data_IF_756618518261
#
_entry.id   IF_756618518261
#
_cell.length_a   1.000
_cell.length_b   1.000
_cell.length_c   1.000
_cell.angle_alpha   90.00
_cell.angle_beta   90.00
_cell.angle_gamma   90.00
#
_symmetry.space_group_name_H-M   'P 1'
#
loop_
_entity.id
_entity.type
_entity.pdbx_description
1 polymer ?
#
# COMPACT_ATOMS: atom_id res chain seq x y z
N UNK A 1 56.28 -21.99 -69.46
CA UNK A 1 56.26 -20.67 -68.37
C UNK A 1 54.71 -20.27 -68.26
N UNK A 2 53.65 -21.60 -67.72
CA UNK A 2 52.05 -20.87 -67.71
C UNK A 2 51.87 -20.75 -66.82
N UNK A 3 50.54 -19.82 -66.08
CA UNK A 3 50.08 -19.23 -64.96
C UNK A 3 49.69 -19.65 -64.49
N UNK A 4 49.82 -20.52 -63.18
CA UNK A 4 48.49 -20.47 -62.05
C UNK A 4 47.50 -19.53 -62.27
N UNK A 5 45.97 -19.65 -62.14
CA UNK A 5 44.98 -18.97 -61.66
C UNK A 5 44.80 -19.67 -59.89
N UNK A 6 44.75 -18.89 -59.35
CA UNK A 6 43.80 -19.11 -58.06
C UNK A 6 42.84 -18.61 -58.09
N UNK A 7 41.88 -19.64 -57.87
CA UNK A 7 40.84 -19.34 -57.68
C UNK A 7 40.01 -19.34 -56.40
N UNK A 8 39.83 -18.02 -55.67
CA UNK A 8 39.08 -17.76 -54.85
C UNK A 8 37.64 -18.08 -54.60
N UNK A 9 37.25 -19.14 -53.59
CA UNK A 9 35.82 -19.38 -53.72
C UNK A 9 35.45 -18.77 -52.25
N UNK A 10 34.10 -17.37 -52.77
CA UNK A 10 34.05 -16.49 -51.76
C UNK A 10 32.83 -17.28 -51.21
N UNK A 11 32.19 -18.09 -49.47
CA UNK A 11 31.71 -18.41 -49.26
C UNK A 11 30.73 -17.10 -48.92
N UNK A 12 29.28 -16.74 -49.23
CA UNK A 12 28.44 -15.64 -48.74
C UNK A 12 27.97 -17.09 -47.71
N UNK A 13 27.79 -16.64 -46.66
CA UNK A 13 26.91 -16.83 -45.04
C UNK A 13 26.01 -15.74 -44.91
N UNK A 14 24.53 -16.50 -45.60
CA UNK A 14 23.34 -15.85 -45.62
C UNK A 14 22.84 -16.25 -44.03
N UNK A 15 23.14 -14.92 -42.64
CA UNK A 15 22.16 -15.10 -42.09
C UNK A 15 20.97 -14.89 -41.72
N UNK A 16 20.31 -15.85 -41.54
CA UNK A 16 18.59 -15.84 -41.35
C UNK A 16 18.49 -15.75 -40.47
N UNK A 17 18.23 -13.90 -40.20
CA UNK A 17 17.40 -13.35 -39.20
C UNK A 17 16.06 -14.11 -39.04
N UNK A 18 15.60 -14.94 -37.84
CA UNK A 18 14.99 -15.13 -36.58
C UNK A 18 13.67 -14.06 -36.11
N UNK A 19 13.42 -13.53 -37.26
CA UNK A 19 12.16 -12.12 -36.40
C UNK A 19 11.45 -13.03 -35.63
N UNK A 20 11.34 -13.59 -34.26
CA UNK A 20 10.48 -14.15 -33.68
C UNK A 20 9.33 -12.33 -33.63
N UNK A 21 8.18 -13.01 -34.24
CA UNK A 21 6.88 -12.33 -33.95
C UNK A 21 6.22 -12.96 -32.73
N UNK A 22 6.46 -12.13 -32.00
CA UNK A 22 5.69 -11.79 -30.38
C UNK A 22 4.51 -11.53 -30.71
N UNK A 23 3.52 -12.63 -30.57
CA UNK A 23 2.05 -12.90 -31.29
C UNK A 23 1.84 -12.23 -29.52
N UNK A 24 0.55 -10.85 -29.83
CA UNK A 24 0.16 -10.84 -28.38
C UNK A 24 -0.43 -11.81 -27.48
N UNK A 25 0.52 -12.35 -26.26
CA UNK A 25 -0.46 -13.28 -25.74
C UNK A 25 -1.93 -13.11 -25.55
N UNK A 26 -2.65 -14.29 -25.50
CA UNK A 26 -3.75 -14.99 -24.60
C UNK A 26 -3.34 -14.58 -23.46
N UNK A 27 -3.86 -13.84 -22.40
CA UNK A 27 -3.60 -13.61 -20.90
C UNK A 27 -3.26 -15.30 -20.55
N UNK A 28 -2.12 -15.55 -20.22
CA UNK A 28 -2.28 -16.71 -19.38
C UNK A 28 -3.25 -17.09 -18.07
N UNK A 29 -3.95 -17.88 -17.96
CA UNK A 29 -4.82 -18.15 -17.45
C UNK A 29 -3.78 -18.72 -16.04
N UNK A 30 -4.25 -18.20 -14.94
CA UNK A 30 -3.57 -18.62 -13.84
C UNK A 30 -4.11 -20.39 -13.89
N UNK A 31 -2.80 -21.03 -13.17
CA UNK A 31 -2.81 -22.45 -13.03
C UNK A 31 -3.24 -22.44 -10.96
N UNK A 32 -3.65 -21.31 -10.82
CA UNK A 32 -4.65 -21.46 -9.35
C UNK A 32 -5.62 -20.98 -9.47
N UNK A 33 -6.32 -21.90 -8.22
CA UNK A 33 -7.56 -21.37 -7.76
C UNK A 33 -7.24 -20.11 -6.79
N UNK A 34 -8.32 -19.54 -6.90
CA UNK A 34 -8.43 -18.23 -5.35
C UNK A 34 -8.82 -19.14 -4.41
N UNK A 35 -7.92 -18.47 -3.38
CA UNK A 35 -8.16 -18.96 -2.29
C UNK A 35 -9.29 -18.56 -1.52
N UNK A 36 -9.79 -19.40 -0.47
CA UNK A 36 -11.50 -19.03 -0.25
C UNK A 36 -11.27 -18.36 1.32
N UNK A 37 -11.96 -17.52 2.05
CA UNK A 37 -12.09 -16.82 3.06
C UNK A 37 -13.62 -16.84 3.82
N UNK A 38 -13.50 -16.85 5.19
CA UNK A 38 -14.70 -16.91 5.94
C UNK A 38 -14.11 -15.42 6.84
N UNK A 39 -15.08 -14.84 6.94
CA UNK A 39 -15.31 -13.83 8.16
C UNK A 39 -15.71 -14.63 9.18
N UNK A 40 -14.82 -13.63 10.62
CA UNK A 40 -14.76 -14.04 11.90
C UNK A 40 -15.52 -12.95 12.33
N UNK A 41 -17.21 -13.02 12.98
CA UNK A 41 -17.50 -11.82 13.29
C UNK A 41 -17.50 -11.43 14.78
N UNK A 42 -16.55 -12.04 15.19
CA UNK A 42 -16.40 -11.46 16.62
C UNK A 42 -14.90 -11.22 16.37
N UNK A 43 -13.96 -10.62 15.80
CA UNK A 43 -13.09 -10.10 15.50
C UNK A 43 -12.92 -8.79 15.38
N UNK A 44 -12.61 -7.58 15.87
CA UNK A 44 -11.52 -7.88 17.15
C UNK A 44 -12.61 -7.47 18.36
N UNK A 45 -12.58 -7.95 19.49
CA UNK A 45 -12.84 -7.74 20.93
C UNK A 45 -12.75 -6.09 21.51
N UNK A 46 -13.67 -5.29 21.45
CA UNK A 46 -12.90 -4.00 22.01
C UNK A 46 -13.87 -3.93 22.77
N UNK A 47 -12.79 -3.43 23.91
CA UNK A 47 -13.10 -3.52 25.72
C UNK A 47 -13.32 -2.36 26.42
N UNK A 48 -13.66 -2.15 27.17
CA UNK A 48 -13.92 -0.83 27.80
C UNK A 48 -14.95 0.56 26.97
N UNK A 49 -16.15 -0.33 26.75
CA UNK A 49 -17.06 0.08 25.37
C UNK A 49 -16.58 1.46 24.48
N UNK A 50 -14.97 1.26 24.48
CA UNK A 50 -14.26 1.63 23.51
C UNK A 50 -15.56 2.05 22.09
N UNK A 51 -15.05 3.48 21.68
CA UNK A 51 -15.42 3.40 20.30
C UNK A 51 -14.13 4.00 19.31
N UNK A 52 -14.13 3.19 17.89
CA UNK A 52 -13.47 3.22 17.12
C UNK A 52 -13.88 4.64 15.90
N UNK A 53 -12.74 5.08 15.53
CA UNK A 53 -12.95 6.29 14.60
C UNK A 53 -12.54 5.62 13.29
N UNK A 54 -12.13 6.30 11.68
CA UNK A 54 -12.09 5.56 10.95
C UNK A 54 -11.08 4.68 11.60
N UNK A 55 -10.73 3.24 10.82
CA UNK A 55 -9.83 2.74 10.86
C UNK A 55 -9.26 2.65 9.54
N UNK A 56 -8.32 3.45 9.67
CA UNK A 56 -7.44 3.89 8.05
C UNK A 56 -6.28 2.79 7.74
N UNK A 57 -5.59 1.91 8.76
CA UNK A 57 -4.25 1.04 8.58
C UNK A 57 -4.72 0.19 9.51
N UNK A 58 -3.69 -0.99 9.01
CA UNK A 58 -3.58 -1.77 9.85
C UNK A 58 -2.31 -3.18 9.01
N UNK A 59 -1.78 -3.95 9.73
CA UNK A 59 -0.24 -4.12 10.06
C UNK A 59 -0.20 -5.38 10.71
N UNK A 60 0.35 -6.42 10.58
CA UNK A 60 0.57 -7.58 11.23
C UNK A 60 1.76 -7.77 11.30
N UNK A 61 2.46 -8.25 12.55
CA UNK A 61 3.77 -8.22 12.88
C UNK A 61 4.24 -9.97 13.13
N UNK A 62 5.76 -9.58 12.99
CA UNK A 62 6.46 -11.30 13.47
C UNK A 62 5.33 -12.33 14.06
N UNK A 63 5.29 -11.84 15.31
CA UNK A 63 4.28 -13.12 15.79
C UNK A 63 2.83 -12.80 15.62
N UNK A 64 2.59 -12.74 14.23
CA UNK A 64 1.41 -12.73 14.26
C UNK A 64 0.41 -11.31 15.29
N UNK A 65 0.80 -10.34 15.68
CA UNK A 65 0.01 -9.48 16.34
C UNK A 65 -0.80 -8.64 15.52
N UNK A 66 -1.65 -8.23 15.46
CA UNK A 66 -2.73 -7.30 14.68
C UNK A 66 -2.13 -5.91 15.17
N UNK A 67 -1.95 -4.91 14.44
CA UNK A 67 -1.73 -3.97 14.98
C UNK A 67 -3.06 -2.54 13.98
N UNK A 68 -3.60 -2.06 14.76
CA UNK A 68 -4.88 -1.03 14.02
C UNK A 68 -4.52 -0.09 14.02
N UNK A 69 -4.69 0.96 12.95
CA UNK A 69 -4.53 2.37 13.20
C UNK A 69 -5.71 2.91 12.87
N UNK A 70 -6.16 4.10 14.36
CA UNK A 70 -7.91 4.62 13.88
C UNK A 70 -7.90 6.18 13.72
N UNK A 71 -8.62 6.92 13.63
CA UNK A 71 -8.67 8.39 14.01
C UNK A 71 -9.66 8.64 14.97
N UNK A 72 -9.29 8.93 16.15
CA UNK A 72 -10.03 9.07 17.26
C UNK A 72 -11.07 10.36 16.71
N UNK A 73 -10.34 11.62 16.15
CA UNK A 73 -10.99 12.97 15.79
C UNK A 73 -12.14 12.90 14.67
N UNK A 74 -12.15 11.25 14.31
CA UNK A 74 -13.31 11.28 13.38
C UNK A 74 -14.68 10.55 13.69
N UNK A 75 -14.45 10.25 15.15
CA UNK A 75 -15.63 10.25 15.85
C UNK A 75 -16.36 10.97 16.01
N UNK A 76 -17.66 10.99 16.14
CA UNK A 76 -18.79 11.77 16.20
C UNK A 76 -18.61 12.43 17.68
N UNK A 77 -18.96 13.80 18.16
CA UNK A 77 -18.65 14.13 19.03
C UNK A 77 -19.27 13.88 20.76
N UNK A 78 -20.83 13.33 20.31
CA UNK A 78 -21.61 13.00 21.64
C UNK A 78 -20.78 11.33 21.79
N UNK A 79 -19.96 10.65 21.08
CA UNK A 79 -19.16 9.04 21.47
C UNK A 79 -18.08 9.36 21.94
N UNK A 80 -17.41 10.55 21.43
CA UNK A 80 -15.38 11.01 22.00
C UNK A 80 -14.94 10.85 23.03
N UNK A 81 -15.98 11.33 23.68
CA UNK A 81 -15.56 10.74 25.56
C UNK A 81 -15.57 8.98 25.26
N UNK A 82 -15.94 8.50 25.05
CA UNK A 82 -15.05 6.97 24.72
C UNK A 82 -14.29 6.49 23.48
N UNK A 83 -13.66 7.51 23.25
CA UNK A 83 -12.78 7.10 21.84
C UNK A 83 -11.27 6.30 22.09
N UNK A 84 -11.40 5.03 21.43
CA UNK A 84 -9.42 4.37 22.28
C UNK A 84 -8.39 5.29 21.79
N UNK A 85 -7.95 5.04 22.50
CA UNK A 85 -6.25 5.51 21.99
C UNK A 85 -6.12 5.20 20.25
N UNK A 86 -5.47 6.05 19.57
CA UNK A 86 -5.04 5.56 18.21
C UNK A 86 -4.36 4.46 17.49
N UNK A 87 -3.70 3.78 18.48
CA UNK A 87 -3.08 3.09 18.08
C UNK A 87 -3.37 1.51 19.01
N UNK A 88 -3.74 0.20 18.69
CA UNK A 88 -4.07 -0.85 19.02
C UNK A 88 -3.64 -1.81 18.74
N UNK A 89 -3.46 -2.93 19.80
CA UNK A 89 -2.41 -3.91 19.46
C UNK A 89 -3.16 -5.50 19.93
N UNK A 90 -3.73 -6.14 18.98
CA UNK A 90 -4.17 -7.66 19.36
C UNK A 90 -3.67 -8.66 19.19
N UNK A 91 -4.52 -10.12 19.77
CA UNK A 91 -3.53 -10.86 19.43
C UNK A 91 -4.41 -11.36 18.06
N UNK A 92 -4.45 -13.13 17.44
CA UNK A 92 -4.95 -13.37 16.24
C UNK A 92 -6.25 -14.12 17.08
N UNK A 93 -6.61 -14.52 18.09
CA UNK A 93 -7.64 -14.45 18.59
C UNK A 93 -9.10 -12.80 18.47
N UNK A 94 -8.52 -11.62 18.79
CA UNK A 94 -9.22 -10.27 18.50
C UNK A 94 -9.47 -10.01 20.18
N UNK A 95 -8.28 -10.58 21.12
CA UNK A 95 -8.17 -9.76 22.62
C UNK A 95 -6.97 -9.02 22.23
N UNK A 96 -7.61 -7.46 22.58
CA UNK A 96 -6.67 -6.08 23.40
C UNK A 96 -5.59 -6.69 23.83
N UNK A 97 -4.61 -6.12 23.35
CA UNK A 97 -2.65 -6.99 24.56
C UNK A 97 -2.49 -5.10 24.98
N UNK A 98 -2.47 -4.22 23.80
CA UNK A 98 -1.86 -2.79 24.07
C UNK A 98 -2.53 -1.90 23.81
N UNK A 99 -2.47 -0.40 24.21
CA UNK A 99 -2.65 0.27 23.20
C UNK A 99 -2.44 1.42 23.70
N UNK A 100 -2.28 2.61 22.82
CA UNK A 100 -1.41 4.37 22.92
C UNK A 100 -1.49 4.82 21.88
N UNK A 101 -0.52 6.13 21.87
CA UNK A 101 -0.85 6.98 20.41
C UNK A 101 -1.57 8.54 21.25
N UNK A 102 -1.96 9.89 20.34
CA UNK A 102 -2.24 10.47 20.53
C UNK A 102 -1.48 11.73 20.85
N UNK A 103 -2.06 12.96 21.20
CA UNK A 103 -1.16 13.95 21.25
C UNK A 103 -0.54 14.12 22.99
N UNK A 104 0.74 14.48 23.10
CA UNK A 104 1.46 14.15 23.97
C UNK A 104 2.35 12.69 24.50
N UNK A 105 2.01 11.91 23.58
CA UNK A 105 2.73 10.54 23.90
C UNK A 105 4.11 10.54 22.89
N UNK A 106 5.19 9.98 23.83
CA UNK A 106 6.58 10.21 23.45
C UNK A 106 7.56 11.07 24.04
N UNK A 107 6.78 11.97 25.42
CA UNK A 107 7.47 12.71 25.88
C UNK A 107 7.57 14.28 25.17
N UNK A 108 6.44 15.20 24.72
CA UNK A 108 6.29 16.17 24.29
C UNK A 108 6.37 16.26 22.14
N UNK A 109 6.48 15.29 22.03
CA UNK A 109 6.52 14.79 20.32
C UNK A 109 5.52 15.41 19.52
N UNK A 110 5.60 15.86 18.63
CA UNK A 110 4.31 16.14 17.63
C UNK A 110 3.78 15.22 16.78
N UNK A 111 2.65 15.01 17.51
CA UNK A 111 1.44 13.50 16.97
C UNK A 111 1.43 14.39 15.46
N UNK A 112 0.66 13.05 14.96
CA UNK A 112 -0.06 13.49 13.69
C UNK A 112 -1.48 14.21 14.20
N UNK A 113 -1.59 14.98 12.41
CA UNK A 113 -3.20 15.69 12.99
C UNK A 113 -4.29 14.32 12.46
N UNK A 114 -3.78 14.08 11.50
CA UNK A 114 -5.23 12.32 11.23
C UNK A 114 -3.83 11.60 10.59
N UNK A 115 -4.21 10.50 11.71
CA UNK A 115 -3.54 9.39 11.22
C UNK A 115 -4.15 8.48 10.34
N UNK A 116 -3.02 8.07 8.81
CA UNK A 116 -3.33 7.18 7.87
C UNK A 116 -2.79 5.97 8.01
N UNK A 117 -1.34 6.11 7.19
CA UNK A 117 -0.76 4.75 7.27
C UNK A 117 0.24 4.07 8.86
N UNK A 118 -0.24 2.64 9.02
CA UNK A 118 1.12 1.97 10.18
C UNK A 118 1.36 0.84 9.22
N UNK A 119 3.00 0.94 9.52
CA UNK A 119 3.78 -0.65 9.42
C UNK A 119 4.33 -1.00 10.59
N UNK A 120 4.70 -2.28 11.02
CA UNK A 120 5.52 -2.85 11.78
C UNK A 120 6.50 -3.78 11.11
N UNK A 121 7.91 -3.21 11.24
CA UNK A 121 8.95 -3.30 10.50
C UNK A 121 9.49 -5.06 11.38
N UNK A 122 10.43 -5.71 10.36
CA UNK A 122 11.06 -6.69 11.30
C UNK A 122 11.84 -6.51 12.33
N UNK A 123 12.13 -5.48 12.91
CA UNK A 123 12.93 -5.53 14.35
C UNK A 123 12.23 -4.54 15.06
N UNK A 124 10.31 -4.93 15.07
CA UNK A 124 9.55 -4.78 16.28
C UNK A 124 9.52 -2.96 16.42
N UNK A 125 9.79 -2.37 15.18
CA UNK A 125 9.00 -0.78 15.23
C UNK A 125 8.23 -0.56 14.53
N UNK A 126 7.30 0.32 15.11
CA UNK A 126 5.87 1.05 14.42
C UNK A 126 6.19 2.66 13.37
N UNK A 127 5.88 2.26 12.24
CA UNK A 127 6.17 3.61 11.69
C UNK A 127 4.36 4.09 11.23
N UNK A 128 4.39 5.08 11.36
CA UNK A 128 2.89 6.04 11.10
C UNK A 128 3.44 6.55 10.03
N UNK A 129 2.32 7.43 9.37
CA UNK A 129 1.94 8.59 8.60
C UNK A 129 0.72 8.80 8.70
N UNK A 130 0.61 10.46 8.05
CA UNK A 130 -0.85 10.94 8.50
C UNK A 130 -0.61 12.18 7.01
N UNK A 131 -1.99 12.25 7.06
CA UNK A 131 -2.75 13.14 5.86
C UNK A 131 -3.17 14.31 6.61
N UNK A 132 -2.92 14.72 7.46
CA UNK A 132 -3.76 16.04 8.70
C UNK A 132 -3.23 17.62 7.06
N UNK A 133 -4.23 18.00 6.46
CA UNK A 133 -4.04 19.31 5.93
C UNK A 133 -5.05 19.07 4.29
N UNK A 134 -5.54 17.83 4.09
CA UNK A 134 -5.64 17.14 2.67
C UNK A 134 -7.72 16.81 2.65
N UNK A 135 -8.23 17.40 2.02
CA UNK A 135 -8.56 18.20 1.53
C UNK A 135 -9.68 19.53 2.10
N UNK A 136 -9.78 19.16 3.55
CA UNK A 136 -10.66 19.66 4.41
C UNK A 136 -9.94 19.96 5.84
N UNK A 137 -8.77 20.06 5.62
CA UNK A 137 -8.41 20.27 6.95
C UNK A 137 -8.19 22.13 7.09
N UNK A 138 -8.69 22.66 7.64
CA UNK A 138 -8.91 24.34 7.83
C UNK A 138 -7.88 24.48 9.07
N UNK A 139 -7.48 23.78 10.10
CA UNK A 139 -6.39 24.63 10.93
C UNK A 139 -5.29 24.84 9.99
N UNK A 140 -5.22 26.38 9.81
CA UNK A 140 -4.39 26.96 9.24
C UNK A 140 -2.24 26.21 10.13
N UNK A 141 -1.43 25.28 9.04
CA UNK A 141 0.00 25.28 9.55
C UNK A 141 0.16 23.70 10.08
N UNK A 142 -1.04 23.20 9.86
CA UNK A 142 -0.93 21.85 10.23
C UNK A 142 -1.28 20.98 8.81
N UNK A 143 -0.34 20.50 8.77
CA UNK A 143 -0.11 19.05 7.77
C UNK A 143 1.06 18.38 7.99
N UNK A 144 0.64 16.84 7.52
CA UNK A 144 1.29 15.19 8.55
C UNK A 144 2.25 15.68 7.44
N UNK A 145 3.64 16.38 7.37
CA UNK A 145 4.49 16.40 6.70
C UNK A 145 6.02 15.57 6.86
N UNK A 146 5.38 14.35 7.98
CA UNK A 146 6.04 13.39 8.52
C UNK A 146 6.05 12.37 8.37
N UNK A 147 6.99 11.22 8.92
CA UNK A 147 6.71 9.42 9.34
C UNK A 147 7.14 9.86 10.69
N UNK A 148 6.84 8.88 11.50
CA UNK A 148 7.18 8.69 12.93
C UNK A 148 7.22 6.84 13.55
N UNK A 149 8.35 7.01 13.66
CA UNK A 149 8.80 5.54 13.98
C UNK A 149 9.00 5.62 15.72
N UNK A 150 8.40 4.84 16.08
CA UNK A 150 7.95 4.21 17.67
C UNK A 150 8.58 2.94 18.20
N UNK A 151 9.06 2.74 19.22
CA UNK A 151 8.69 1.47 19.87
C UNK A 151 7.51 0.71 20.02
N UNK A 152 7.47 -0.52 20.14
CA UNK A 152 6.00 -1.16 20.36
C UNK A 152 5.46 -0.50 21.39
N UNK A 153 5.77 -0.35 22.86
CA UNK A 153 5.54 0.63 23.65
C UNK A 153 5.02 2.26 23.52
N UNK A 154 5.01 2.62 22.46
CA UNK A 154 4.85 3.72 21.67
C UNK A 154 5.65 4.98 22.03
N UNK A 155 6.96 4.76 22.36
CA UNK A 155 8.14 5.47 22.61
C UNK A 155 8.89 6.35 21.18
N UNK A 156 8.81 7.16 21.06
CA UNK A 156 9.06 7.95 19.88
C UNK A 156 10.98 7.23 19.71
N UNK A 157 11.23 6.93 18.33
CA UNK A 157 12.44 6.84 17.99
C UNK A 157 13.53 7.29 16.88
N UNK A 158 12.43 7.47 15.47
CA UNK A 158 12.71 8.89 15.08
C UNK A 158 11.65 9.92 14.51
N UNK A 159 11.55 10.67 13.93
CA UNK A 159 10.95 11.49 13.57
C UNK A 159 12.32 11.83 11.57
N UNK A 160 10.99 11.51 10.62
CA UNK A 160 11.37 12.19 9.48
C UNK A 160 10.43 12.87 9.18
N UNK A 161 10.87 14.45 8.70
CA UNK A 161 10.24 15.53 8.46
C UNK A 161 9.53 15.94 9.83
N UNK A 162 8.86 17.05 9.12
CA UNK A 162 7.95 17.68 10.62
C UNK A 162 6.57 18.67 9.49
N UNK A 163 5.44 18.86 11.06
CA UNK A 163 4.39 19.31 10.35
C UNK A 163 4.53 20.47 9.36
N UNK A 164 3.88 20.74 8.59
CA UNK A 164 3.90 21.81 7.54
C UNK A 164 5.24 22.53 6.98
N UNK A 165 6.37 21.34 6.68
CA UNK A 165 7.36 22.02 6.37
C UNK A 165 7.70 20.98 5.08
N UNK A 166 6.89 21.18 4.15
CA UNK A 166 6.95 20.65 3.11
C UNK A 166 7.25 21.14 1.77
N UNK A 167 8.57 21.21 1.44
CA UNK A 167 8.51 22.07 -0.43
C UNK A 167 8.29 21.23 -1.50
N UNK A 168 6.94 20.32 -1.38
CA UNK A 168 6.86 19.48 -2.21
C UNK A 168 7.61 18.43 -2.72
N UNK A 169 6.96 17.93 -3.85
CA UNK A 169 8.18 16.90 -4.43
C UNK A 169 9.52 16.57 -4.46
N UNK A 170 9.91 17.69 -4.89
CA UNK A 170 11.35 17.66 -4.93
C UNK A 170 11.98 17.66 -3.22
N UNK A 171 11.14 17.76 -2.34
CA UNK A 171 12.04 17.98 -1.05
C UNK A 171 12.06 16.36 -0.41
N UNK A 172 13.49 16.55 0.14
CA UNK A 172 14.40 15.64 0.70
C UNK A 172 14.01 15.03 2.16
N UNK A 173 14.03 16.20 2.70
CA UNK A 173 13.87 16.08 4.20
C UNK A 173 11.82 16.22 4.87
N UNK A 174 11.55 16.32 3.83
CA UNK A 174 10.18 16.25 4.45
C UNK A 174 9.18 15.37 3.26
N UNK A 175 7.75 14.62 3.53
CA UNK A 175 6.99 14.09 3.10
C UNK A 175 5.96 15.27 2.78
N UNK A 176 4.80 14.47 2.31
CA UNK A 176 3.81 15.72 2.23
C UNK A 176 2.50 14.89 2.07
N UNK A 177 2.01 14.71 3.20
CA UNK A 177 0.72 13.63 3.76
C UNK A 177 1.13 11.99 3.24
N UNK A 178 1.55 11.30 3.71
CA UNK A 178 2.22 10.13 3.40
C UNK A 178 1.46 9.12 3.27
N UNK A 179 0.95 8.37 2.45
CA UNK A 179 -0.40 7.58 2.43
C UNK A 179 0.54 6.02 3.51
N UNK A 180 1.06 5.62 3.14
CA UNK A 180 1.14 4.15 3.37
C UNK A 180 3.27 4.13 3.59
N UNK A 181 3.98 3.37 4.18
CA UNK A 181 5.21 2.51 4.60
C UNK A 181 5.29 1.94 4.25
N UNK A 182 6.61 1.06 4.08
CA UNK A 182 6.95 0.18 4.00
C UNK A 182 8.22 -0.27 4.45
N UNK A 183 9.50 -0.85 5.51
CA UNK A 183 10.36 -0.84 5.53
C UNK A 183 11.14 -2.22 5.62
N UNK A 184 12.00 -2.26 4.39
CA UNK A 184 12.88 -3.58 4.58
C UNK A 184 14.49 -3.28 5.41
N UNK A 185 13.80 -3.92 6.58
CA UNK A 185 14.91 -3.84 7.73
C UNK A 185 16.42 -4.32 7.33
N UNK A 186 16.73 -5.11 5.69
CA UNK A 186 17.80 -5.71 5.37
C UNK A 186 18.65 -4.68 4.65
N UNK A 187 18.04 -3.83 4.21
CA UNK A 187 18.03 -2.73 3.27
C UNK A 187 18.60 -1.44 3.89
N UNK A 188 18.01 -1.49 5.21
CA UNK A 188 17.84 -0.31 6.00
C UNK A 188 16.89 0.91 5.69
N UNK A 189 16.09 0.92 5.31
CA UNK A 189 15.29 1.83 4.50
C UNK A 189 13.95 1.71 4.50
N UNK A 190 13.58 2.86 4.54
CA UNK A 190 11.52 2.92 4.82
C UNK A 190 11.00 3.93 3.24
N UNK A 191 10.45 3.10 2.71
CA UNK A 191 9.54 3.73 1.67
C UNK A 191 8.33 4.05 1.64
N UNK A 192 7.83 5.30 1.43
CA UNK A 192 6.80 6.29 1.76
C UNK A 192 6.23 6.30 0.37
N UNK A 193 5.19 6.05 -0.11
CA UNK A 193 4.15 6.44 -0.94
C UNK A 193 3.63 8.01 -0.16
N UNK A 194 4.15 8.86 -1.16
CA UNK A 194 3.76 10.42 -0.40
C UNK A 194 3.01 10.85 -1.46
N UNK A 195 1.53 10.95 -1.36
CA UNK A 195 0.62 10.40 -2.50
C UNK A 195 -0.45 11.62 -2.14
N UNK A 196 -0.82 11.95 -1.33
CA UNK A 196 -1.72 13.07 -1.27
C UNK A 196 -1.48 14.87 -1.12
N UNK A 197 -0.62 15.05 -0.64
CA UNK A 197 0.53 16.09 -1.22
C UNK A 197 1.32 16.02 -2.01
N UNK A 198 2.09 15.11 -2.50
CA UNK A 198 3.44 15.11 -3.20
C UNK A 198 2.19 13.59 -4.20
N UNK A 199 3.65 13.27 -5.23
CA UNK A 199 2.91 12.19 -6.48
C UNK A 199 4.19 12.11 -6.55
N UNK A 200 4.98 11.01 -5.44
CA UNK A 200 5.84 9.96 -5.30
C UNK A 200 6.05 9.00 -4.36
N UNK A 201 6.77 8.54 -4.50
CA UNK A 201 7.92 7.43 -3.78
C UNK A 201 8.79 8.11 -3.73
N UNK A 202 9.01 7.97 -1.61
CA UNK A 202 10.41 8.41 -1.43
C UNK A 202 10.91 7.88 -0.53
N UNK A 203 12.58 7.60 -0.14
CA UNK A 203 13.03 6.18 0.26
C UNK A 203 14.14 7.38 1.23
N UNK A 204 13.51 6.92 2.37
CA UNK A 204 14.74 7.47 3.56
C UNK A 204 15.61 6.25 3.97
N UNK A 205 16.42 6.43 4.98
CA UNK A 205 17.04 5.36 5.48
C UNK A 205 16.12 5.33 7.01
N UNK A 206 16.06 4.03 7.24
CA UNK A 206 15.49 3.63 8.45
C UNK A 206 15.75 3.84 9.52
N UNK A 207 17.19 4.14 9.52
CA UNK A 207 17.75 4.82 11.20
C UNK A 207 18.76 5.74 11.39
N UNK A 208 18.36 6.68 10.40
CA UNK A 208 18.80 8.14 10.16
C UNK A 208 17.86 8.78 9.89
N UNK A 209 16.86 8.28 9.09
CA UNK A 209 16.35 9.47 8.57
C UNK A 209 16.45 10.31 7.08
N UNK A 210 18.08 9.75 6.79
CA UNK A 210 18.68 10.56 5.20
C UNK A 210 17.71 9.81 4.45
N UNK A 211 17.64 11.13 3.35
CA UNK A 211 17.11 10.65 2.27
C UNK A 211 18.08 10.26 1.26
N UNK A 212 17.31 8.87 0.48
CA UNK A 212 18.11 8.21 -0.36
C UNK A 212 17.75 8.12 -2.09
N UNK A 213 16.61 8.45 -2.33
CA UNK A 213 16.19 8.17 -3.45
C UNK A 213 14.36 8.43 -3.71
N UNK A 214 13.88 9.06 -4.81
CA UNK A 214 12.39 9.25 -4.94
C UNK A 214 12.62 8.66 -6.86
N UNK A 215 10.91 8.53 -6.70
CA UNK A 215 10.52 8.65 -8.05
C UNK A 215 8.64 9.05 -8.52
N UNK A 216 8.59 9.11 -9.60
CA UNK A 216 7.56 9.80 -9.96
C UNK A 216 6.89 8.28 -10.68
N UNK A 217 5.40 8.35 -11.09
CA UNK A 217 5.18 7.14 -11.88
C UNK A 217 6.17 6.32 -13.06
N UNK A 218 5.99 5.34 -13.54
CA UNK A 218 6.77 5.07 -14.74
C UNK A 218 8.49 5.28 -14.82
N UNK A 219 8.86 5.45 -12.83
CA UNK A 219 10.27 5.42 -12.68
C UNK A 219 10.84 7.41 -13.29
N UNK A 220 9.93 7.97 -13.26
CA UNK A 220 10.08 9.08 -13.67
C UNK A 220 10.53 10.32 -12.96
N UNK A 221 11.21 11.24 -12.84
CA UNK A 221 11.34 12.43 -12.10
C UNK A 221 9.92 13.10 -11.63
N UNK A 222 9.28 12.94 -10.46
CA UNK A 222 8.55 13.48 -10.25
C UNK A 222 8.17 14.75 -10.76
N UNK A 223 6.89 15.50 -10.79
CA UNK A 223 6.72 16.58 -11.65
C UNK A 223 6.67 17.72 -10.58
N UNK A 224 7.69 18.51 -10.93
CA UNK A 224 8.01 20.07 -9.88
C UNK A 224 6.70 20.65 -9.26
N UNK A 225 6.10 20.85 -10.13
CA UNK A 225 4.73 21.51 -9.47
C UNK A 225 3.36 20.41 -9.62
N UNK A 226 2.66 20.45 -7.93
CA UNK A 226 1.55 19.71 -8.15
C UNK A 226 0.35 20.27 -8.76
N UNK A 227 0.00 19.63 -10.01
CA UNK A 227 -1.60 20.20 -10.10
C UNK A 227 -2.77 19.54 -9.11
N UNK A 228 -3.71 19.96 -8.50
CA UNK A 228 -4.43 19.82 -7.88
C UNK A 228 -4.97 17.96 -7.91
N UNK A 229 -5.10 17.84 -6.98
CA UNK A 229 -5.27 15.68 -7.33
C UNK A 229 -6.85 15.95 -7.52
N UNK A 230 -7.44 15.65 -8.57
CA UNK A 230 -8.70 15.29 -8.54
C UNK A 230 -9.20 13.92 -7.26
N UNK A 231 -10.20 14.63 -6.43
CA UNK A 231 -10.91 14.07 -5.31
C UNK A 231 -11.44 12.52 -5.56
N UNK A 232 -11.39 12.30 -7.28
CA UNK A 232 -12.07 11.41 -7.90
C UNK A 232 -11.59 10.65 -9.42
N UNK A 233 -10.97 9.17 -9.07
CA UNK A 233 -10.92 8.42 -10.38
C UNK A 233 -10.75 8.96 -11.39
N UNK A 234 -10.08 9.30 -12.42
CA UNK A 234 -10.59 9.79 -14.02
C UNK A 234 -11.20 9.07 -15.11
N UNK A 235 -11.39 8.98 -16.00
CA UNK A 235 -11.43 8.23 -17.06
C UNK A 235 -10.01 8.73 -17.91
N UNK A 236 -9.54 6.99 -17.73
CA UNK A 236 -8.26 6.64 -18.52
C UNK A 236 -8.24 7.38 -20.34
N UNK A 237 -7.77 8.35 -20.63
CA UNK A 237 -7.55 8.90 -22.12
C UNK A 237 -6.86 7.93 -22.81
N UNK A 238 -5.51 7.67 -22.73
CA UNK A 238 -4.55 6.47 -23.07
C UNK A 238 -4.33 5.46 -22.27
N UNK A 239 -3.87 4.42 -23.15
CA UNK A 239 -3.91 3.28 -22.77
C UNK A 239 -2.64 2.90 -21.78
N UNK A 240 -1.85 3.96 -21.63
CA UNK A 240 -1.01 3.60 -20.19
C UNK A 240 -1.29 4.44 -19.28
N UNK A 241 -2.15 5.43 -19.27
CA UNK A 241 -2.57 6.43 -18.32
C UNK A 241 -1.96 7.32 -18.19
N UNK A 242 -2.11 8.48 -17.14
CA UNK A 242 -1.44 9.46 -17.17
C UNK A 242 -0.08 9.50 -16.57
N UNK A 243 0.84 10.68 -17.07
CA UNK A 243 2.48 9.89 -17.54
C UNK A 243 2.86 10.43 -15.60
N UNK A 244 1.78 10.93 -14.41
CA UNK A 244 2.09 11.40 -13.36
C UNK A 244 1.39 10.18 -12.39
N UNK A 245 2.10 10.24 -11.40
CA UNK A 245 1.09 9.26 -10.13
C UNK A 245 -0.40 10.26 -9.62
N UNK A 246 -0.95 9.89 -10.05
CA UNK A 246 -2.36 10.49 -9.65
C UNK A 246 -2.79 10.75 -7.63
N UNK A 247 -2.29 9.49 -7.22
CA UNK A 247 -2.32 9.76 -5.79
C UNK A 247 -1.72 8.22 -5.29
N UNK A 248 -0.30 8.18 -5.09
CA UNK A 248 -0.03 6.88 -4.53
C UNK A 248 -0.21 6.07 -3.22
N UNK A 249 -0.69 5.32 -3.10
CA UNK A 249 -1.83 5.58 -2.09
C UNK A 249 -1.26 4.42 -1.00
N UNK A 250 -0.80 3.32 -1.90
CA UNK A 250 -0.69 1.87 -0.59
C UNK A 250 1.31 1.71 -1.70
N UNK A 251 2.17 0.90 -0.63
CA UNK A 251 3.04 0.66 -0.81
C UNK A 251 3.77 -0.85 -0.31
N UNK A 252 4.32 -1.81 -1.16
CA UNK A 252 4.91 -2.57 -0.33
C UNK A 252 5.46 -3.13 -0.93
N UNK A 253 7.14 -4.09 -0.42
CA UNK A 253 8.18 -4.72 -1.57
C UNK A 253 8.04 -6.32 -1.16
N UNK A 254 7.53 -7.21 -2.64
CA UNK A 254 8.09 -8.42 -2.56
C UNK A 254 9.34 -9.02 -1.94
N UNK A 255 9.46 -10.03 -1.41
CA UNK A 255 10.75 -11.20 -0.95
C UNK A 255 11.59 -10.85 -2.23
N UNK A 256 10.84 -10.75 -3.26
CA UNK A 256 11.96 -11.16 -4.79
C UNK A 256 12.36 -9.19 -5.15
N UNK A 257 11.85 -8.83 -4.28
CA UNK A 257 12.18 -7.16 -4.85
C UNK A 257 11.67 -6.04 -5.29
N UNK A 258 10.53 -6.38 -5.70
CA UNK A 258 9.69 -5.84 -6.59
C UNK A 258 8.65 -4.84 -5.36
N UNK A 259 9.00 -3.58 -5.95
CA UNK A 259 8.19 -2.86 -5.13
C UNK A 259 6.53 -1.99 -5.73
N UNK A 260 5.57 -2.52 -5.45
CA UNK A 260 4.37 -2.54 -5.60
C UNK A 260 3.71 -1.17 -4.93
N UNK A 261 2.94 0.05 -6.01
CA UNK A 261 2.51 0.89 -5.49
C UNK A 261 0.97 1.28 -6.24
N UNK A 262 0.47 1.46 -5.57
CA UNK A 262 -1.26 1.20 -5.72
C UNK A 262 -1.40 3.09 -6.30
N UNK A 263 -1.59 3.36 -7.50
CA UNK A 263 -2.15 4.79 -8.08
C UNK A 263 -3.14 4.93 -7.88
N UNK A 264 -3.82 4.95 -6.93
CA UNK A 264 -5.30 5.07 -6.42
C UNK A 264 -6.19 5.89 -7.24
N UNK A 265 -5.58 7.13 -7.64
CA UNK A 265 -6.90 7.82 -8.87
C UNK A 265 -6.64 7.51 -9.93
N UNK A 266 -5.48 6.75 -10.52
CA UNK A 266 -5.39 6.56 -11.96
C UNK A 266 -5.88 4.89 -12.32
N UNK A 267 -6.29 4.38 -11.16
CA UNK A 267 -6.71 2.96 -11.20
C UNK A 267 -5.53 2.01 -11.82
N UNK A 268 -4.67 1.68 -11.04
CA UNK A 268 -3.45 1.04 -11.67
C UNK A 268 -2.94 0.87 -10.48
N UNK A 269 -1.60 -0.66 -10.57
CA UNK A 269 -0.86 -0.89 -9.94
C UNK A 269 0.51 -0.70 -10.60
N UNK A 270 1.60 0.04 -10.45
CA UNK A 270 2.81 0.39 -10.88
C UNK A 270 3.51 -0.60 -10.23
N UNK A 271 4.75 -1.59 -10.96
CA UNK A 271 5.61 -1.81 -10.56
C UNK A 271 7.22 -1.79 -10.61
N UNK A 272 8.39 -1.51 -9.61
CA UNK A 272 9.54 -1.26 -9.95
C UNK A 272 10.12 -1.76 -9.25
N UNK A 273 11.95 -1.58 -9.31
CA UNK A 273 12.71 -2.13 -9.00
C UNK A 273 12.74 -1.03 -7.54
N UNK A 274 13.40 -1.66 -6.58
CA UNK A 274 13.78 -1.06 -5.57
C UNK A 274 14.85 0.13 -5.81
N UNK A 275 15.23 0.19 -6.88
CA UNK A 275 16.11 1.32 -7.17
C UNK A 275 15.27 2.17 -8.32
N UNK A 276 13.50 2.41 -8.22
CA UNK A 276 13.00 3.39 -8.81
C UNK A 276 12.76 2.81 -9.88
N UNK A 277 13.38 2.00 -10.88
CA UNK A 277 13.22 1.26 -12.35
C UNK A 277 11.80 1.04 -12.89
N UNK A 278 10.87 1.56 -13.42
CA UNK A 278 9.83 0.48 -14.10
C UNK A 278 10.20 -0.17 -14.53
N UNK A 279 9.10 -1.40 -13.97
CA UNK A 279 8.79 -2.75 -14.25
C UNK A 279 7.56 -3.17 -15.30
N UNK A 280 6.58 -2.82 -14.96
CA UNK A 280 5.59 -3.37 -15.60
C UNK A 280 3.96 -2.29 -14.70
N UNK A 281 2.67 -1.95 -15.57
CA UNK A 281 1.59 -1.72 -14.96
C UNK A 281 0.85 -2.53 -15.01
N UNK A 282 -0.09 -2.93 -13.78
CA UNK A 282 -1.30 -3.36 -13.98
C UNK A 282 -2.60 -2.66 -13.68
N UNK A 283 -3.61 -2.91 -14.57
CA UNK A 283 -5.11 -2.35 -13.78
C UNK A 283 -6.21 -3.50 -12.96
N UNK A 284 -6.48 -2.95 -12.07
CA UNK A 284 -7.42 -4.10 -11.70
C UNK A 284 -8.84 -3.55 -12.46
N UNK A 285 -9.44 -4.93 -13.06
CA UNK A 285 -10.43 -4.99 -13.95
C UNK A 285 -11.87 -4.87 -13.57
N UNK A 286 -12.22 -4.40 -14.45
CA UNK A 286 -14.07 -4.08 -13.19
C UNK A 286 -15.27 -5.55 -14.29
N UNK A 287 -15.93 -5.93 -12.87
CA UNK A 287 -16.68 -7.02 -13.30
C UNK A 287 -17.91 -6.62 -14.22
N UNK A 288 -18.27 -5.56 -15.04
CA UNK A 288 -18.99 -5.24 -15.34
C UNK A 288 -19.89 -4.18 -14.64
N UNK A 289 -19.87 -4.14 -13.54
CA UNK A 289 -20.72 -3.25 -12.82
C UNK A 289 -20.20 -1.86 -12.85
N UNK A 290 -20.51 -0.81 -13.72
CA UNK A 290 -20.18 0.48 -14.06
C UNK A 290 -19.44 1.50 -13.16
N UNK A 291 -18.71 0.63 -11.85
CA UNK A 291 -17.96 1.25 -10.83
C UNK A 291 -16.17 0.96 -11.44
N UNK A 292 -15.61 2.20 -11.11
CA UNK A 292 -14.40 2.44 -11.17
C UNK A 292 -13.37 1.99 -10.39
N UNK A 293 -12.72 0.76 -10.75
CA UNK A 293 -12.01 0.09 -9.24
C UNK A 293 -10.90 1.46 -9.04
N UNK A 294 -10.76 0.98 -7.47
CA UNK A 294 -9.97 2.10 -6.96
C UNK A 294 -9.04 1.38 -5.83
N UNK A 295 -7.62 0.65 -6.57
CA UNK A 295 -6.82 0.00 -5.35
C UNK A 295 -5.84 1.11 -4.48
N UNK A 296 -6.15 0.56 -3.06
CA UNK A 296 -5.95 1.56 -1.84
C UNK A 296 -4.95 1.01 -1.24
N UNK A 297 -4.73 -0.83 -1.19
CA UNK A 297 -4.17 -1.27 0.26
C UNK A 297 -3.57 -2.85 -0.71
N UNK A 298 -2.54 -3.29 0.00
CA UNK A 298 -1.79 -4.54 -0.54
C UNK A 298 -1.60 -5.20 0.22
N UNK A 299 -1.62 -6.69 0.22
CA UNK A 299 -1.13 -7.95 1.31
C UNK A 299 -0.80 -8.90 0.40
N UNK A 300 0.40 -9.68 0.73
CA UNK A 300 0.55 -11.25 0.10
C UNK A 300 0.37 -11.98 0.95
N UNK A 301 0.43 -13.00 -0.21
CA UNK A 301 -0.23 -14.36 0.76
C UNK A 301 1.52 -14.71 1.62
N UNK A 302 1.52 -15.19 2.92
CA UNK A 302 2.55 -15.68 3.48
C UNK A 302 3.40 -16.24 3.00
N UNK A 303 3.48 -17.51 2.04
CA UNK A 303 4.17 -18.60 1.22
C UNK A 303 5.26 -18.09 0.85
N UNK A 304 6.66 -18.66 0.49
CA UNK A 304 7.66 -18.25 -0.16
C UNK A 304 8.01 -17.30 -1.10
N UNK A 305 6.94 -17.71 -1.82
CA UNK A 305 6.82 -16.77 -3.28
C UNK A 305 6.09 -16.01 -3.52
N UNK A 306 5.20 -16.01 -2.42
CA UNK A 306 4.02 -14.68 -1.89
C UNK A 306 2.84 -14.86 -3.62
N UNK A 307 2.49 -16.28 -3.44
CA UNK A 307 1.96 -16.72 -5.18
C UNK A 307 0.74 -15.61 -4.89
N UNK A 308 -0.19 -15.37 -4.23
CA UNK A 308 -1.13 -14.01 -4.13
C UNK A 308 -0.87 -12.61 -3.77
N UNK A 309 -1.68 -11.71 -4.72
CA UNK A 309 -1.13 -10.32 -4.29
C UNK A 309 -2.67 -9.81 -4.11
N UNK A 310 -3.07 -9.63 -2.96
CA UNK A 310 -4.41 -9.22 -2.44
C UNK A 310 -4.48 -7.84 -2.56
N UNK A 311 -5.09 -6.89 -3.42
CA UNK A 311 -5.45 -5.72 -3.33
C UNK A 311 -7.13 -5.10 -3.02
N UNK A 312 -6.95 -4.35 -2.01
CA UNK A 312 -8.12 -3.60 -1.88
C UNK A 312 -8.56 -2.95 -2.75
N UNK A 313 -9.96 -2.73 -3.31
CA UNK A 313 -10.16 -2.34 -4.53
C UNK A 313 -11.45 -1.23 -3.70
N UNK A 314 -11.28 0.09 -3.38
CA UNK A 314 -12.53 0.72 -2.87
C UNK A 314 -13.03 1.61 -3.50
N UNK A 315 -13.39 1.13 -4.71
CA UNK A 315 -14.42 1.34 -5.88
C UNK A 315 -15.45 0.54 -5.84
N UNK A 316 -15.42 -0.16 -5.71
CA UNK A 316 -16.64 -1.64 -5.78
C UNK A 316 -16.80 -2.21 -4.27
N UNK A 317 -15.94 -1.70 -3.60
CA UNK A 317 -15.99 -2.15 -1.90
C UNK A 317 -15.47 -3.79 -1.41
N UNK A 318 -14.32 -3.94 -1.89
CA UNK A 318 -14.12 -5.44 -2.06
C UNK A 318 -12.53 -5.83 -2.33
N UNK A 319 -12.16 -7.21 -2.09
CA UNK A 319 -10.56 -7.22 -1.79
C UNK A 319 -10.69 -8.03 -3.15
N UNK A 320 -9.68 -7.77 -4.21
CA UNK A 320 -9.48 -8.26 -5.23
C UNK A 320 -7.87 -9.24 -5.30
N UNK A 321 -8.36 -10.51 -5.44
CA UNK A 321 -6.66 -11.67 -5.32
C UNK A 321 -6.00 -11.97 -6.75
N UNK A 322 -4.89 -11.53 -6.63
CA UNK A 322 -4.25 -11.62 -8.17
C UNK A 322 -3.14 -13.08 -7.66
N UNK A 323 -2.98 -13.75 -8.87
CA UNK A 323 -1.89 -14.42 -8.97
C UNK A 323 -0.86 -13.81 -9.25
N UNK A 324 0.23 -13.41 -8.27
CA UNK A 324 1.26 -12.52 -8.47
C UNK A 324 2.12 -13.08 -9.25
N UNK A 325 2.65 -13.98 -10.02
CA UNK A 325 3.57 -13.61 -10.97
C UNK A 325 2.79 -13.63 -12.23
N UNK A 326 2.10 -13.73 -12.65
CA UNK A 326 0.70 -13.49 -14.13
C UNK A 326 0.22 -12.43 -13.76
N UNK A 327 0.55 -12.02 -12.65
CA UNK A 327 -1.07 -10.56 -12.17
C UNK A 327 -2.50 -10.60 -12.79
N UNK A 328 -2.56 -11.99 -12.93
CA UNK A 328 -3.84 -12.18 -13.13
C UNK A 328 -5.17 -12.16 -12.30
N UNK A 329 -5.63 -11.31 -12.27
CA UNK A 329 -7.24 -11.13 -11.54
C UNK A 329 -7.80 -12.75 -11.02
N UNK A 330 -8.13 -13.24 -10.29
CA UNK A 330 -8.32 -14.90 -10.28
C UNK A 330 -9.56 -15.13 -8.87
N UNK A 331 -9.66 -13.95 -8.55
CA UNK A 331 -10.72 -13.92 -7.25
C UNK A 331 -11.00 -13.10 -6.81
N UNK A 332 -12.05 -12.58 -5.77
CA UNK A 332 -12.68 -11.79 -5.43
C UNK A 332 -13.12 -11.82 -3.71
N UNK A 333 -12.78 -11.16 -2.72
CA UNK A 333 -13.34 -11.45 -1.62
C UNK A 333 -14.76 -10.19 -1.07
N UNK A 334 -15.72 -10.24 -0.24
CA UNK A 334 -16.52 -9.39 0.32
C UNK A 334 -17.22 -8.45 -0.61
N UNK A 335 -17.80 -7.85 -0.83
CA UNK A 335 -18.89 -6.58 -1.28
C UNK A 335 -19.35 -5.61 -0.63
N UNK A 336 -20.11 -4.95 -1.29
CA UNK A 336 -20.16 -3.35 -0.44
C UNK A 336 -21.35 -3.95 0.51
N UNK A 337 -21.53 -3.19 1.30
CA UNK A 337 -22.58 -3.58 2.77
C UNK A 337 -22.33 -3.41 4.23
N UNK A 338 -22.38 -3.47 5.04
CA UNK A 338 -22.65 -3.59 6.08
C UNK A 338 -22.22 -4.08 7.36
N UNK A 339 -22.72 -5.95 6.93
CA UNK A 339 -22.55 -6.94 7.94
C UNK A 339 -21.24 -7.26 7.47
N UNK A 340 -21.21 -8.54 8.71
CA UNK A 340 -19.98 -8.96 8.78
C UNK A 340 -19.69 -9.87 7.32
N UNK A 341 -18.19 -9.58 6.89
CA UNK A 341 -17.68 -10.01 5.77
C UNK A 341 -18.11 -8.83 4.47
N UNK A 342 -18.93 -8.05 4.76
CA UNK A 342 -19.00 -6.74 3.64
C UNK A 342 -18.22 -5.82 4.13
N UNK A 343 -18.16 -4.91 2.99
CA UNK A 343 -17.46 -3.64 3.39
C UNK A 343 -18.24 -2.27 2.76
N UNK A 344 -17.85 -0.96 3.51
CA UNK A 344 -18.35 0.20 3.57
C UNK A 344 -17.07 1.03 2.44
N UNK A 345 -15.86 1.38 2.82
CA UNK A 345 -15.18 1.95 2.34
C UNK A 345 -13.82 0.86 3.51
N UNK A 346 -13.18 -0.13 2.34
CA UNK A 346 -12.37 -1.12 2.41
C UNK A 346 -10.97 -0.18 2.20
N UNK A 347 -9.82 0.31 3.31
CA UNK A 347 -9.04 0.83 2.82
C UNK A 347 -7.47 0.38 2.88
N UNK A 348 -7.27 -0.36 4.02
CA UNK A 348 -5.85 -1.03 3.94
C UNK A 348 -6.23 -2.96 4.68
N UNK A 349 -4.88 -3.86 4.17
CA UNK A 349 -5.03 -4.49 4.44
C UNK A 349 -3.90 -4.98 4.94
N UNK A 350 -3.80 -6.52 5.95
CA UNK A 350 -2.63 -6.97 6.47
C UNK A 350 -2.83 -8.35 6.35
N UNK A 351 -2.05 -9.38 6.34
CA UNK A 351 -2.06 -10.93 5.99
C UNK A 351 -1.18 -11.32 7.56
N UNK A 352 -1.26 -12.53 7.96
CA UNK A 352 -0.61 -13.24 8.83
C UNK A 352 0.27 -14.28 7.93
N UNK A 353 1.12 -14.95 9.07
CA UNK A 353 1.84 -16.16 8.40
C UNK A 353 1.18 -17.15 8.16
N UNK A 354 -0.27 -17.26 9.04
CA UNK A 354 -1.09 -18.56 8.20
C UNK A 354 -2.13 -18.16 7.48
N UNK A 355 -2.29 -17.03 6.96
CA UNK A 355 -2.63 -16.63 5.63
C UNK A 355 -4.02 -15.72 5.84
N UNK A 356 -3.90 -15.66 7.10
CA UNK A 356 -5.42 -14.86 7.42
C UNK A 356 -5.71 -13.11 6.97
N UNK A 357 -6.34 -12.69 6.39
CA UNK A 357 -6.24 -11.56 6.12
C UNK A 357 -7.43 -10.85 7.08
N UNK A 358 -6.85 -9.33 6.93
CA UNK A 358 -6.94 -8.35 7.96
C UNK A 358 -7.08 -6.95 7.46
N UNK A 359 -8.73 -6.48 7.45
CA UNK A 359 -9.18 -5.75 6.79
C UNK A 359 -9.57 -4.31 7.26
N UNK A 360 -9.02 -2.90 7.18
CA UNK A 360 -9.26 -1.98 7.83
C UNK A 360 -10.28 -0.85 6.82
N UNK A 361 -11.40 -0.50 7.88
CA UNK A 361 -12.88 0.28 6.97
C UNK A 361 -12.50 1.70 7.82
N UNK A 362 -12.62 2.76 6.57
CA UNK A 362 -13.36 4.37 7.20
C UNK A 362 -14.51 4.16 6.92
N UNK A 363 -15.16 5.48 6.95
CA UNK A 363 -16.40 6.60 6.60
C UNK A 363 -17.79 5.67 7.81
N UNK A 364 -18.52 4.96 7.48
CA UNK A 364 -19.53 4.71 7.81
C UNK A 364 -19.18 2.93 9.02
N UNK A 365 -18.80 2.50 8.48
CA UNK A 365 -18.28 0.75 9.04
C UNK A 365 -17.11 1.35 10.35
N UNK A 366 -16.04 1.85 10.06
CA UNK A 366 -14.91 2.27 11.08
C UNK A 366 -14.93 1.08 11.82
N UNK A 367 -14.40 0.07 11.35
CA UNK A 367 -14.24 -1.33 12.07
C UNK A 367 -12.50 -1.75 11.38
N UNK A 368 -12.83 -2.90 11.56
CA UNK A 368 -11.47 -3.84 11.26
C UNK A 368 -12.32 -5.07 11.47
N UNK A 369 -11.71 -5.88 10.38
CA UNK A 369 -12.34 -7.37 10.52
C UNK A 369 -11.19 -8.06 10.26
N UNK A 370 -11.34 -9.51 10.31
CA UNK A 370 -10.65 -10.75 9.78
C UNK A 370 -11.37 -11.86 8.98
N UNK A 371 -10.75 -12.06 7.68
CA UNK A 371 -10.93 -13.07 7.60
C UNK A 371 -9.94 -13.86 7.39
N UNK A 372 -10.65 -15.43 7.69
CA UNK A 372 -9.75 -16.91 7.76
C UNK A 372 -9.43 -17.74 6.84
N UNK A 373 -8.60 -17.94 6.36
CA UNK A 373 -8.26 -18.42 5.32
C UNK A 373 -9.01 -20.14 5.36
N UNK A 374 -9.81 -20.34 4.68
CA UNK A 374 -10.06 -21.69 4.49
C UNK A 374 -9.14 -22.70 3.64
N UNK A 375 -8.67 -23.71 4.59
CA UNK A 375 -8.16 -25.12 4.14
C UNK A 375 -8.42 -25.88 3.50
N UNK A 376 -8.45 -26.37 2.22
CA UNK A 376 -9.27 -27.65 1.32
C UNK A 376 -8.83 -28.45 2.23
N UNK A 377 -10.34 -29.20 3.05
CA UNK A 377 -9.87 -30.70 3.22
C UNK A 377 -8.99 -31.68 2.26
N UNK A 378 -8.13 -32.10 2.66
CA UNK A 378 -7.26 -32.69 1.72
C UNK A 378 -8.04 -34.36 1.80
#
# INVERSE_FOLDING_TARGET
MRPISLLVLLTVFTAALLVATVMPGIGAQSPFKAPQFSVDPNWPQIPNNWVLGEVTSISVDRNDRIWVLHVPQSIPEAQRANAAPPVLEFDAAGKLLSSWGGPGVGGGTEWLGREHGIFVDANDFIWIGGRAGWPRQTTPGVSDDMILKFTMAGKLVLQIGRSGQSKGNGDTENVHQATDVFVDTAAKEVYAADGYGNKRVVVFDSETGKFKRMWGAFGNTPPPTLAANPATPQPQTTPDGPPDFGLPHAIKVSRDGIVYVADRINNRIQLFTRQGKFVKQVRVTNDGNNVVPVPAGFAFSPDEKQQFLYVVDSGPMRVVIFDRATMTQIGVIGMKGTQAGEFDIVHHMAADSKGNLYTAEIVNNRRAQKFVLERSRS
#
